data_IF_078056680239
#
_entry.id   IF_078056680239
#
_cell.length_a   1.000
_cell.length_b   1.000
_cell.length_c   1.000
_cell.angle_alpha   90.00
_cell.angle_beta   90.00
_cell.angle_gamma   90.00
#
_symmetry.space_group_name_H-M   'P 1'
#
loop_
_entity.id
_entity.type
_entity.pdbx_description
1 polymer ?
#
# COMPACT_ATOMS: atom_id res chain seq x y z
N UNK A 1 -6.66 -23.01 -3.77
CA UNK A 1 -5.23 -23.96 -3.84
C UNK A 1 -4.51 -23.69 -2.79
N UNK A 2 -3.63 -24.97 -2.32
CA UNK A 2 -2.43 -24.53 -0.93
C UNK A 2 -1.16 -23.76 -1.00
N UNK A 3 -1.59 -22.59 -0.41
CA UNK A 3 -0.27 -21.77 0.29
C UNK A 3 0.23 -22.55 0.75
N UNK A 4 2.12 -21.89 0.48
CA UNK A 4 3.32 -22.69 0.78
C UNK A 4 2.94 -22.80 2.95
N UNK A 5 3.17 -23.84 3.40
CA UNK A 5 3.12 -23.83 4.76
C UNK A 5 4.47 -23.41 5.32
N UNK A 6 4.09 -22.27 5.86
CA UNK A 6 5.23 -21.28 6.45
C UNK A 6 6.07 -22.03 7.63
N UNK A 7 7.17 -22.69 7.74
CA UNK A 7 7.65 -23.37 8.81
C UNK A 7 8.16 -22.19 10.13
N UNK A 8 7.66 -22.69 11.06
CA UNK A 8 7.78 -21.30 12.11
C UNK A 8 9.07 -21.75 12.73
N UNK A 9 9.99 -21.54 11.89
CA UNK A 9 11.51 -21.06 11.99
C UNK A 9 11.51 -20.22 13.30
N UNK A 10 12.14 -19.93 14.69
CA UNK A 10 11.71 -19.43 15.88
C UNK A 10 12.46 -18.04 15.25
N UNK A 11 11.48 -17.09 15.88
CA UNK A 11 11.82 -15.66 15.63
C UNK A 11 13.23 -15.30 16.42
N UNK A 12 14.09 -14.62 16.05
CA UNK A 12 14.87 -14.04 17.42
C UNK A 12 14.17 -12.65 17.93
N UNK A 13 14.41 -12.44 19.56
CA UNK A 13 13.44 -11.45 19.29
C UNK A 13 13.99 -9.67 19.25
N UNK A 14 15.74 -9.83 18.79
CA UNK A 14 15.63 -9.12 17.94
C UNK A 14 15.36 -8.36 16.42
N UNK A 15 14.23 -9.13 15.72
CA UNK A 15 13.82 -9.00 14.86
C UNK A 15 12.22 -8.16 14.97
N UNK A 16 11.53 -8.23 16.27
CA UNK A 16 10.50 -7.83 16.64
C UNK A 16 10.28 -6.46 16.80
N UNK A 17 10.27 -5.46 15.78
CA UNK A 17 10.03 -3.89 16.42
C UNK A 17 9.15 -3.51 17.83
N UNK A 18 9.50 -2.76 18.57
CA UNK A 18 8.58 -2.54 19.66
C UNK A 18 7.15 -2.31 19.09
N UNK A 19 6.24 -2.95 18.93
CA UNK A 19 4.83 -2.68 18.72
C UNK A 19 3.86 -1.36 19.75
N UNK A 20 3.88 -0.30 19.71
CA UNK A 20 3.16 0.65 20.44
C UNK A 20 1.57 0.47 19.62
N UNK A 21 0.83 -0.03 20.71
CA UNK A 21 -1.19 0.05 20.14
C UNK A 21 -1.02 1.61 19.77
N UNK A 22 -2.28 1.88 19.39
CA UNK A 22 -2.68 2.96 18.67
C UNK A 22 -3.06 3.43 19.89
N UNK A 23 -2.99 4.98 20.63
CA UNK A 23 -3.52 5.24 21.88
C UNK A 23 -4.81 6.55 21.77
N UNK A 24 -5.00 6.44 20.18
CA UNK A 24 -6.06 7.12 19.62
C UNK A 24 -6.28 7.11 18.20
N UNK A 25 -7.50 7.07 18.01
CA UNK A 25 -8.14 7.34 16.32
C UNK A 25 -8.55 8.80 16.01
N UNK A 26 -8.20 9.38 15.11
CA UNK A 26 -8.74 11.14 15.14
C UNK A 26 -9.56 11.06 13.91
N UNK A 27 -10.07 12.00 13.87
CA UNK A 27 -10.78 12.97 12.95
C UNK A 27 -10.94 11.72 11.60
N UNK A 28 -11.56 11.12 11.29
CA UNK A 28 -12.20 10.27 10.31
C UNK A 28 -12.68 11.22 8.94
N UNK A 29 -12.42 10.67 7.82
CA UNK A 29 -12.70 11.11 6.87
C UNK A 29 -13.73 9.94 5.67
N UNK A 30 -14.49 10.41 4.97
CA UNK A 30 -15.29 9.62 4.31
C UNK A 30 -14.55 9.71 2.78
N UNK A 31 -14.13 8.77 2.10
CA UNK A 31 -13.27 8.31 1.14
C UNK A 31 -13.41 9.35 0.29
N UNK A 32 -14.77 9.53 -0.38
CA UNK A 32 -14.89 10.48 -1.37
C UNK A 32 -14.37 11.85 -1.33
N UNK A 33 -14.11 12.07 -0.45
CA UNK A 33 -13.42 13.38 0.14
C UNK A 33 -11.79 13.33 0.01
N UNK A 34 -11.43 12.46 0.15
CA UNK A 34 -9.69 11.34 -0.58
C UNK A 34 -9.88 11.82 -1.76
N UNK A 35 -10.59 10.87 -2.45
CA UNK A 35 -10.74 10.55 -3.76
C UNK A 35 -10.99 11.99 -4.46
N UNK A 36 -11.53 13.01 -4.41
CA UNK A 36 -11.56 14.42 -4.68
C UNK A 36 -10.44 15.01 -5.04
N UNK A 37 -9.78 15.27 -3.50
CA UNK A 37 -8.43 15.24 -3.66
C UNK A 37 -7.45 14.81 -4.43
N UNK A 38 -7.36 13.38 -4.19
CA UNK A 38 -6.41 12.44 -5.24
C UNK A 38 -6.33 12.84 -6.97
N UNK A 39 -7.85 12.85 -7.24
CA UNK A 39 -8.39 13.32 -8.92
C UNK A 39 -7.57 14.73 -9.04
N UNK A 40 -7.11 15.75 -8.14
CA UNK A 40 -6.60 16.91 -8.56
C UNK A 40 -5.45 17.48 -7.86
N UNK A 41 -4.43 16.04 -7.76
CA UNK A 41 -3.13 16.14 -7.17
C UNK A 41 -2.32 16.26 -8.62
N UNK A 42 -1.40 17.11 -8.49
CA UNK A 42 -0.86 17.14 -9.48
C UNK A 42 0.91 16.37 -9.11
N UNK A 43 1.27 15.91 -9.87
CA UNK A 43 3.10 15.59 -9.84
C UNK A 43 3.94 16.19 -10.89
N UNK A 44 5.43 17.11 -10.44
CA UNK A 44 5.80 17.45 -11.05
C UNK A 44 7.45 16.70 -11.31
N UNK A 45 7.82 16.95 -12.66
CA UNK A 45 8.92 16.55 -12.76
C UNK A 45 9.82 17.46 -14.06
N UNK A 46 10.92 17.80 -13.21
CA UNK A 46 11.42 18.76 -13.95
C UNK A 46 10.74 20.15 -14.13
N UNK A 47 10.55 20.84 -15.50
CA UNK A 47 9.38 21.76 -15.86
C UNK A 47 7.70 21.12 -16.09
N UNK A 48 7.55 19.72 -16.35
CA UNK A 48 6.70 19.03 -16.53
C UNK A 48 5.62 19.01 -14.65
N UNK A 49 4.20 19.01 -15.41
CA UNK A 49 3.55 19.16 -14.24
C UNK A 49 2.22 18.47 -15.17
N UNK A 50 1.96 17.43 -14.50
CA UNK A 50 1.03 16.52 -14.53
C UNK A 50 -0.58 15.92 -13.64
N UNK A 51 -1.38 15.66 -14.02
CA UNK A 51 -2.53 15.04 -12.88
C UNK A 51 -2.74 13.55 -13.56
N UNK A 52 -1.97 12.47 -12.83
CA UNK A 52 -2.06 11.77 -13.10
C UNK A 52 -4.02 10.92 -12.80
N UNK A 53 -4.31 11.29 -11.79
CA UNK A 53 -5.76 10.93 -11.89
C UNK A 53 -6.46 11.86 -12.11
N UNK A 54 -6.75 12.89 -13.44
CA UNK A 54 -7.42 13.93 -13.01
C UNK A 54 -8.97 12.80 -14.83
N UNK A 55 -9.93 12.94 -13.91
CA UNK A 55 -11.08 12.06 -14.95
C UNK A 55 -10.83 11.04 -14.46
N UNK A 56 -9.84 9.92 -13.69
CA UNK A 56 -9.94 8.47 -13.41
C UNK A 56 -11.74 8.13 -12.61
N UNK A 57 -11.83 7.25 -12.20
CA UNK A 57 -12.89 6.67 -11.64
C UNK A 57 -12.30 5.76 -10.64
N UNK A 58 -12.42 6.27 -9.15
CA UNK A 58 -11.81 6.24 -8.22
C UNK A 58 -12.80 5.45 -7.07
N UNK A 59 -12.70 4.33 -6.43
CA UNK A 59 -14.06 3.78 -5.66
C UNK A 59 -13.04 2.92 -4.37
N UNK A 60 -13.86 2.15 -3.65
CA UNK A 60 -13.39 1.39 -2.96
C UNK A 60 -14.42 -0.16 -2.67
N UNK A 61 -13.58 -1.32 -3.23
CA UNK A 61 -13.93 -2.41 -3.52
C UNK A 61 -13.20 -3.43 -2.59
N UNK A 62 -14.19 -4.79 -2.50
CA UNK A 62 -13.79 -5.91 -1.90
C UNK A 62 -13.56 -7.04 -2.58
N UNK A 63 -11.89 -7.20 -2.84
CA UNK A 63 -10.94 -8.09 -3.17
C UNK A 63 -10.82 -9.19 -2.60
N UNK A 64 -10.18 -9.78 -3.17
CA UNK A 64 -9.38 -10.85 -3.25
C UNK A 64 -8.04 -11.04 -3.82
N UNK A 65 -7.07 -12.32 -2.82
CA UNK A 65 -5.86 -11.73 -4.33
C UNK A 65 -6.06 -12.27 -5.33
N UNK A 66 -7.48 -13.07 -5.95
CA UNK A 66 -6.80 -13.71 -7.20
C UNK A 66 -7.52 -12.39 -8.06
N UNK A 67 -7.98 -11.52 -7.42
CA UNK A 67 -8.88 -9.94 -8.36
C UNK A 67 -7.28 -9.18 -8.52
N UNK A 68 -5.90 -9.43 -8.29
CA UNK A 68 -5.29 -8.53 -8.51
C UNK A 68 -3.67 -8.80 -8.32
N UNK A 69 -2.65 -8.38 -9.09
CA UNK A 69 -1.50 -9.03 -9.16
C UNK A 69 -0.73 -8.07 -8.65
N UNK A 70 0.67 -8.90 -8.02
CA UNK A 70 1.23 -7.69 -6.74
C UNK A 70 2.43 -7.47 -7.85
N UNK A 71 3.25 -6.23 -7.26
CA UNK A 71 4.22 -5.03 -7.96
C UNK A 71 5.29 -5.26 -7.15
N UNK A 72 5.58 -6.41 -5.70
CA UNK A 72 6.45 -6.64 -5.52
C UNK A 72 7.48 -8.04 -5.42
N UNK A 73 8.49 -8.15 -5.34
CA UNK A 73 8.91 -9.13 -5.56
C UNK A 73 9.26 -10.21 -3.92
N UNK A 74 8.63 -9.09 -3.14
CA UNK A 74 9.35 -9.60 -1.97
C UNK A 74 8.43 -8.74 -0.53
N UNK A 75 8.13 -9.59 0.58
CA UNK A 75 7.59 -8.53 1.90
C UNK A 75 8.24 -9.41 2.43
N UNK A 76 8.59 -8.23 3.51
CA UNK A 76 9.39 -8.57 5.23
C UNK A 76 8.58 -8.90 5.66
N UNK A 77 8.89 -10.16 6.91
CA UNK A 77 8.36 -11.04 7.70
C UNK A 77 8.24 -10.14 8.86
N UNK A 78 8.92 -9.06 8.99
CA UNK A 78 8.41 -8.42 10.37
C UNK A 78 7.84 -7.38 9.99
N UNK A 79 7.37 -6.96 8.96
CA UNK A 79 6.16 -5.97 8.45
C UNK A 79 5.14 -6.96 8.59
N UNK A 80 4.92 -8.07 8.36
CA UNK A 80 3.71 -9.07 8.15
C UNK A 80 3.35 -9.32 9.48
N UNK A 81 4.40 -9.67 10.08
CA UNK A 81 3.99 -9.63 11.74
C UNK A 81 3.67 -8.15 12.50
N UNK A 82 3.60 -7.36 11.62
CA UNK A 82 3.30 -5.77 12.19
C UNK A 82 1.79 -5.69 12.08
N UNK A 83 1.29 -6.39 10.86
CA UNK A 83 0.18 -6.18 9.99
C UNK A 83 -0.72 -7.16 11.24
N UNK A 84 -0.49 -8.14 11.46
CA UNK A 84 -0.95 -9.26 12.25
C UNK A 84 -1.20 -8.26 14.21
N UNK A 85 -0.16 -7.44 14.46
CA UNK A 85 -0.55 -7.07 15.49
C UNK A 85 -1.51 -5.97 15.34
N UNK A 86 -1.14 -5.14 14.70
CA UNK A 86 -1.98 -4.25 14.28
C UNK A 86 -3.48 -4.22 14.08
N UNK A 87 -3.64 -5.18 13.28
CA UNK A 87 -5.35 -5.54 12.98
C UNK A 87 -5.91 -6.24 14.74
N UNK A 88 -5.06 -7.03 15.06
CA UNK A 88 -5.64 -7.32 16.48
C UNK A 88 -5.67 -6.21 17.69
N UNK A 89 -4.74 -4.88 17.49
CA UNK A 89 -4.85 -4.03 18.26
C UNK A 89 -6.36 -3.08 17.69
N UNK A 90 -6.27 -2.59 16.50
CA UNK A 90 -7.87 -2.18 15.79
C UNK A 90 -8.90 -2.84 16.23
N UNK A 91 -8.87 -3.90 16.27
CA UNK A 91 -10.25 -5.11 16.47
C UNK A 91 -10.81 -4.58 17.71
N UNK A 92 -10.18 -3.90 19.21
CA UNK A 92 -9.85 -4.05 20.13
C UNK A 92 -10.72 -2.40 20.08
N UNK A 93 -10.73 -1.45 19.14
CA UNK A 93 -11.47 -0.07 18.89
C UNK A 93 -12.33 -0.48 17.72
N UNK A 94 -12.75 -2.00 17.15
CA UNK A 94 -14.21 -1.93 16.55
C UNK A 94 -13.57 -1.63 15.33
N UNK A 95 -12.20 -1.65 14.68
CA UNK A 95 -11.78 -1.46 13.26
C UNK A 95 -11.91 -2.42 12.59
N UNK A 96 -11.74 -2.72 11.92
CA UNK A 96 -11.36 -3.95 10.62
C UNK A 96 -9.92 -3.22 9.97
N UNK A 97 -8.88 -3.83 10.20
CA UNK A 97 -7.66 -3.11 9.22
C UNK A 97 -8.37 -3.96 7.76
N UNK A 98 -8.79 -4.52 7.36
CA UNK A 98 -8.60 -5.58 5.98
C UNK A 98 -10.09 -4.63 5.49
N UNK A 99 -11.10 -4.38 6.16
CA UNK A 99 -12.22 -3.77 5.65
C UNK A 99 -12.26 -2.58 6.00
N UNK A 100 -11.80 -1.29 5.83
CA UNK A 100 -12.10 0.04 6.54
C UNK A 100 -12.73 0.84 5.52
N UNK A 101 -13.73 1.46 6.52
CA UNK A 101 -14.60 2.26 5.71
C UNK A 101 -14.69 3.53 5.53
N UNK A 102 -13.37 4.56 6.30
CA UNK A 102 -13.22 5.47 6.01
C UNK A 102 -11.61 5.54 5.69
N UNK A 103 -11.03 6.77 5.54
CA UNK A 103 -9.72 7.12 6.15
C UNK A 103 -9.62 7.23 7.28
N UNK A 104 -8.65 6.91 8.43
CA UNK A 104 -8.16 6.95 9.80
C UNK A 104 -6.85 7.94 9.92
N UNK A 105 -7.11 7.97 11.16
CA UNK A 105 -5.77 8.68 12.08
C UNK A 105 -5.22 8.44 12.88
N UNK A 106 -4.45 7.23 13.26
CA UNK A 106 -4.05 6.35 14.34
C UNK A 106 -2.84 7.51 15.01
N UNK A 107 -2.97 8.05 16.33
CA UNK A 107 -1.92 8.51 17.38
C UNK A 107 -0.66 6.99 17.35
N UNK A 108 0.17 7.21 17.61
CA UNK A 108 1.26 6.34 18.31
C UNK A 108 2.48 7.71 18.78
N UNK A 109 2.23 7.30 20.45
CA UNK A 109 3.23 8.33 20.95
C UNK A 109 3.22 9.86 20.01
N UNK A 110 3.99 10.29 19.91
CA UNK A 110 4.40 11.49 18.87
C UNK A 110 3.92 11.84 17.89
N UNK A 111 3.79 10.35 16.73
CA UNK A 111 3.87 10.37 15.37
C UNK A 111 1.94 9.95 14.84
N UNK A 112 1.55 10.48 14.63
CA UNK A 112 0.55 10.15 13.55
C UNK A 112 0.36 9.92 12.20
N UNK A 113 -0.47 8.72 12.31
CA UNK A 113 -0.24 7.68 10.84
C UNK A 113 -1.71 7.71 10.26
N UNK A 114 -1.50 7.91 9.16
CA UNK A 114 -2.54 7.71 8.10
C UNK A 114 -2.84 6.28 7.80
N UNK A 115 -3.69 6.00 7.92
CA UNK A 115 -4.48 4.71 7.76
C UNK A 115 -5.81 4.43 6.84
N UNK A 116 -5.67 4.05 5.51
CA UNK A 116 -6.62 3.61 4.26
C UNK A 116 -6.26 2.22 3.63
N UNK A 117 -7.09 1.99 3.04
CA UNK A 117 -7.51 0.54 2.63
C UNK A 117 -6.18 0.56 1.41
N UNK A 118 -5.74 -0.51 0.89
CA UNK A 118 -4.43 -0.78 0.01
C UNK A 118 -5.25 -0.27 -1.04
N UNK A 119 -4.15 0.28 -2.20
CA UNK A 119 -4.50 1.02 -3.20
C UNK A 119 -4.42 -0.23 -4.64
N UNK A 120 -5.30 -0.06 -5.19
CA UNK A 120 -5.08 -1.07 -6.62
C UNK A 120 -5.37 -0.01 -7.66
N UNK A 121 -4.51 -0.19 -9.16
CA UNK A 121 -4.42 0.63 -10.48
C UNK A 121 -4.61 -0.40 -11.42
N UNK A 122 -5.54 0.14 -11.79
CA UNK A 122 -5.77 -0.49 -13.40
C UNK A 122 -5.43 0.16 -14.16
N UNK A 123 -4.38 -0.50 -15.35
CA UNK A 123 -3.69 -0.11 -16.63
C UNK A 123 -3.28 -0.85 -17.28
N UNK A 124 -3.15 -0.17 -18.44
CA UNK A 124 -2.22 -1.33 -19.76
C UNK A 124 -1.24 -1.38 -19.61
N UNK A 125 -0.81 -2.99 -19.10
CA UNK A 125 0.67 -3.41 -18.71
C UNK A 125 1.36 -3.30 -19.97
N UNK A 126 2.17 -2.27 -20.24
CA UNK A 126 3.17 -2.19 -22.12
C UNK A 126 3.91 -3.56 -21.83
N UNK A 127 4.53 -4.31 -20.85
CA UNK A 127 5.76 -5.25 -20.64
C UNK A 127 4.94 -6.86 -20.66
N UNK A 128 5.59 -7.59 -21.62
CA UNK A 128 5.44 -8.97 -21.47
C UNK A 128 5.56 -9.28 -20.06
N UNK A 129 4.11 -10.47 -19.61
CA UNK A 129 3.41 -11.47 -20.65
C UNK A 129 1.92 -10.40 -20.91
N UNK A 130 2.00 -9.16 -20.27
CA UNK A 130 0.60 -8.99 -20.63
C UNK A 130 0.54 -7.64 -21.80
N UNK A 131 1.66 -7.55 -22.47
CA UNK A 131 1.73 -6.88 -23.90
C UNK A 131 0.41 -5.60 -24.37
N UNK A 132 -0.37 -4.87 -23.48
CA UNK A 132 -0.87 -4.07 -23.25
C UNK A 132 -2.64 -4.67 -22.87
N UNK A 133 -2.51 -5.38 -22.48
CA UNK A 133 -4.04 -5.96 -21.71
C UNK A 133 -3.99 -5.48 -20.53
N UNK A 134 -4.92 -4.96 -19.82
CA UNK A 134 -5.80 -4.32 -18.43
C UNK A 134 -5.20 -5.37 -17.32
N UNK A 135 -4.50 -4.76 -16.49
CA UNK A 135 -3.66 -5.38 -15.62
C UNK A 135 -4.93 -4.61 -13.83
N UNK A 136 -4.87 -5.42 -12.69
CA UNK A 136 -5.41 -4.98 -11.56
C UNK A 136 -3.94 -5.00 -10.47
N UNK A 137 -3.03 -3.78 -10.17
CA UNK A 137 -1.79 -3.67 -10.06
C UNK A 137 -2.07 -3.65 -8.53
N UNK A 138 -1.43 -3.88 -7.39
CA UNK A 138 -1.50 -3.92 -6.02
C UNK A 138 -0.26 -3.07 -5.96
N UNK A 139 -0.94 -1.64 -5.91
CA UNK A 139 0.10 -0.56 -5.82
C UNK A 139 1.03 -0.50 -4.31
N UNK A 140 -0.08 -0.77 -3.28
CA UNK A 140 -0.27 -0.64 -2.36
C UNK A 140 -0.51 -1.53 -1.26
N UNK A 141 0.01 -1.80 0.44
CA UNK A 141 -1.27 -3.00 1.07
C UNK A 141 -0.89 -4.22 0.82
N UNK A 142 0.52 -4.87 0.27
CA UNK A 142 0.85 -5.98 0.06
C UNK A 142 1.23 -6.68 1.13
N UNK A 143 1.84 -6.46 2.20
CA UNK A 143 1.86 -7.32 3.28
C UNK A 143 0.22 -7.49 4.02
N UNK A 144 -0.78 -6.59 3.76
CA UNK A 144 -1.43 -7.07 4.92
C UNK A 144 -2.85 -7.79 3.70
N UNK A 145 -3.11 -7.61 2.58
CA UNK A 145 -3.19 -8.34 1.33
C UNK A 145 -2.65 -10.20 2.08
N UNK A 146 -1.73 -10.15 2.04
CA UNK A 146 -1.05 -11.26 2.47
C UNK A 146 -1.32 -12.01 3.46
N UNK A 147 -1.41 -11.06 4.79
CA UNK A 147 -1.83 -11.75 6.29
C UNK A 147 -3.27 -11.76 5.76
N UNK A 148 -4.41 -11.06 5.21
CA UNK A 148 -5.78 -11.41 5.02
C UNK A 148 -5.78 -12.48 4.34
N UNK A 149 -5.38 -13.07 3.45
CA UNK A 149 -5.07 -14.04 2.62
C UNK A 149 -4.88 -15.86 3.36
N UNK A 150 -4.35 -15.26 4.64
CA UNK A 150 -3.96 -16.62 5.57
C UNK A 150 -5.02 -16.69 6.60
N UNK A 151 -6.31 -16.24 6.59
CA UNK A 151 -7.68 -15.95 7.37
C UNK A 151 -8.97 -16.61 6.65
N UNK A 152 -9.39 -16.92 7.26
CA UNK A 152 -11.01 -17.67 6.69
C UNK A 152 -11.59 -16.98 5.81
N UNK A 153 -11.92 -15.08 6.38
CA UNK A 153 -12.08 -14.63 5.65
C UNK A 153 -10.80 -14.08 4.55
N UNK A 154 -11.01 -13.82 2.89
CA UNK A 154 -9.60 -13.77 2.28
C UNK A 154 -9.93 -12.45 1.38
N UNK A 155 -11.23 -11.70 1.72
CA UNK A 155 -11.48 -10.54 1.05
C UNK A 155 -10.97 -9.22 1.86
N UNK A 156 -10.21 -8.08 1.21
CA UNK A 156 -9.81 -6.95 1.67
C UNK A 156 -10.05 -5.79 1.12
N UNK A 157 -10.42 -4.75 1.55
CA UNK A 157 -11.08 -3.71 1.20
C UNK A 157 -9.70 -3.08 0.19
N UNK A 158 -9.60 -2.50 -0.89
CA UNK A 158 -8.87 -1.38 -1.25
C UNK A 158 -9.61 -0.40 -2.23
N UNK A 159 -8.72 0.57 -2.85
CA UNK A 159 -9.08 1.79 -2.89
C UNK A 159 -8.70 1.23 -4.71
N UNK A 160 -9.76 1.68 -5.75
CA UNK A 160 -9.50 0.99 -7.03
C UNK A 160 -9.72 2.40 -7.82
N UNK A 161 -8.29 2.47 -8.20
CA UNK A 161 -8.20 3.67 -9.39
C UNK A 161 -8.26 3.36 -10.76
N UNK A 162 -9.65 3.43 -11.51
CA UNK A 162 -9.40 3.07 -13.36
C UNK A 162 -9.30 4.23 -13.98
N UNK A 163 -9.07 3.88 -15.78
CA UNK A 163 -9.13 5.50 -16.32
C UNK A 163 -8.27 6.47 -15.97
N UNK A 164 -7.22 6.05 -15.25
CA UNK A 164 -5.89 7.08 -15.18
C UNK A 164 -4.88 7.40 -16.22
N UNK A 165 -4.49 7.96 -16.51
CA UNK A 165 -3.74 8.86 -17.67
C UNK A 165 -2.53 8.41 -17.13
N UNK A 166 -1.95 7.76 -17.23
CA UNK A 166 -0.13 7.30 -17.22
C UNK A 166 0.68 7.77 -18.18
N UNK A 167 1.66 8.89 -17.89
CA UNK A 167 2.53 9.44 -19.13
C UNK A 167 3.29 7.80 -18.83
N UNK A 168 4.82 8.20 -19.43
CA UNK A 168 5.36 6.63 -19.63
C UNK A 168 6.22 6.56 -18.90
N UNK A 169 6.56 7.97 -17.74
CA UNK A 169 7.20 7.81 -16.43
C UNK A 169 6.54 7.68 -15.24
N UNK A 170 5.22 7.83 -15.35
CA UNK A 170 4.34 7.97 -14.29
C UNK A 170 3.82 6.19 -13.97
N UNK A 171 4.04 5.49 -14.86
CA UNK A 171 4.12 3.65 -14.47
C UNK A 171 5.79 3.69 -13.91
N UNK A 172 6.22 3.67 -12.70
CA UNK A 172 7.39 3.09 -12.44
C UNK A 172 7.66 1.84 -12.39
N UNK A 173 6.67 1.14 -12.15
CA UNK A 173 6.93 -0.68 -11.76
C UNK A 173 6.11 -1.30 -13.04
N UNK A 174 6.95 -2.28 -13.45
CA UNK A 174 6.25 -3.41 -13.88
C UNK A 174 5.91 -4.54 -13.09
N UNK A 175 4.78 -5.48 -13.63
CA UNK A 175 4.37 -6.43 -12.90
C UNK A 175 5.79 -7.80 -13.59
N UNK A 176 6.08 -7.94 -11.34
CA UNK A 176 7.41 -8.51 -11.63
C UNK A 176 6.94 -10.15 -11.60
N UNK A 177 5.46 -10.57 -10.81
CA UNK A 177 5.71 -11.97 -10.45
C UNK A 177 4.06 -12.31 -10.36
N UNK A 178 3.52 -13.10 -10.21
CA UNK A 178 2.61 -13.75 -9.19
C UNK A 178 2.37 -13.69 -7.69
N UNK A 179 1.29 -14.23 -7.04
CA UNK A 179 1.26 -14.36 -5.89
C UNK A 179 2.02 -15.70 -5.01
N UNK A 180 2.25 -16.61 -6.29
CA UNK A 180 3.29 -17.42 -5.40
C UNK A 180 4.36 -17.66 -5.74
N UNK A 181 5.20 -16.24 -6.20
CA UNK A 181 6.41 -15.85 -6.60
C UNK A 181 6.45 -14.70 -5.66
N UNK A 182 5.53 -14.51 -4.26
CA UNK A 182 6.49 -13.42 -3.64
C UNK A 182 6.94 -14.21 -2.69
N UNK A 183 8.05 -13.91 -1.69
CA UNK A 183 8.84 -14.27 -0.96
C UNK A 183 8.48 -13.65 0.07
N UNK A 184 8.92 -14.10 1.44
CA UNK A 184 9.19 -13.89 2.43
C UNK A 184 10.65 -13.49 3.37
N UNK A 185 11.68 -12.13 3.63
CA UNK A 185 12.59 -12.35 4.04
C UNK A 185 12.17 -11.52 5.07
N UNK A 186 13.23 -12.05 6.23
CA UNK A 186 13.64 -11.41 7.78
C UNK A 186 14.58 -9.86 6.99
N UNK A 187 15.63 -10.06 6.02
CA UNK A 187 16.63 -8.93 5.71
C UNK A 187 16.35 -8.08 4.16
N UNK A 188 16.21 -7.19 4.50
CA UNK A 188 15.74 -6.34 3.37
C UNK A 188 16.91 -6.53 2.34
N UNK A 189 16.60 -7.34 0.73
CA UNK A 189 16.98 -7.61 0.13
C UNK A 189 17.40 -6.37 -1.02
N UNK A 190 18.29 -6.13 -1.92
CA UNK A 190 18.75 -5.10 -2.78
C UNK A 190 17.41 -4.51 -3.68
N UNK A 191 16.13 -5.99 -4.38
CA UNK A 191 15.71 -5.30 -5.19
C UNK A 191 14.63 -5.50 -4.99
N UNK A 192 13.16 -4.67 -4.13
CA UNK A 192 12.10 -4.35 -4.11
C UNK A 192 11.20 -4.99 -5.08
N UNK A 193 11.41 -3.77 -6.22
CA UNK A 193 10.37 -3.70 -6.93
C UNK A 193 11.60 -3.93 -8.62
N UNK A 194 9.80 -4.66 -9.45
CA UNK A 194 10.77 -4.46 -10.81
C UNK A 194 10.96 -2.97 -11.23
N UNK A 195 11.49 -2.02 -11.37
CA UNK A 195 12.00 -0.72 -11.78
C UNK A 195 12.04 -0.35 -13.95
N UNK A 196 10.82 0.05 -14.11
CA UNK A 196 10.94 0.58 -15.74
C UNK A 196 11.92 1.20 -16.21
N UNK A 197 12.35 2.11 -15.03
CA UNK A 197 13.54 3.26 -15.19
C UNK A 197 14.14 3.05 -14.32
N UNK A 198 15.22 2.03 -14.22
CA UNK A 198 16.04 2.06 -13.50
C UNK A 198 17.18 2.86 -13.00
N UNK A 199 17.57 3.72 -14.19
CA UNK A 199 18.70 5.22 -13.71
C UNK A 199 18.02 6.09 -13.11
N UNK A 200 16.15 6.25 -12.84
CA UNK A 200 16.00 6.78 -11.87
C UNK A 200 14.96 6.49 -10.98
N UNK A 201 15.26 5.11 -10.06
CA UNK A 201 13.70 4.45 -9.80
C UNK A 201 12.92 4.95 -9.11
N UNK A 202 13.35 6.01 -8.25
CA UNK A 202 12.44 7.23 -7.35
C UNK A 202 12.30 8.64 -8.11
N UNK A 203 12.20 8.24 -9.35
CA UNK A 203 11.85 9.87 -9.97
C UNK A 203 10.92 10.69 -9.93
N UNK A 204 9.80 9.90 -9.61
CA UNK A 204 8.56 10.28 -8.99
C UNK A 204 7.61 9.47 -8.38
N UNK A 205 7.10 9.60 -7.41
CA UNK A 205 6.12 9.01 -6.72
C UNK A 205 4.35 9.35 -7.10
N UNK A 206 3.98 8.27 -7.23
CA UNK A 206 2.25 8.89 -7.68
C UNK A 206 1.73 9.26 -6.34
N UNK A 207 1.11 10.18 -6.18
CA UNK A 207 0.42 11.57 -5.20
C UNK A 207 -0.29 10.67 -3.95
N UNK A 208 -0.40 9.31 -3.88
CA UNK A 208 -1.46 8.95 -3.01
C UNK A 208 -1.20 9.48 -1.33
N UNK A 209 -0.52 10.39 -1.09
CA UNK A 209 -0.33 11.28 -0.10
C UNK A 209 -1.64 12.12 0.26
N UNK A 210 -1.89 12.67 -1.03
CA UNK A 210 -3.27 13.53 -1.57
C UNK A 210 -4.75 12.66 -1.41
N UNK A 211 -4.85 11.31 -0.96
CA UNK A 211 -6.07 11.16 -0.61
C UNK A 211 -6.15 11.78 1.45
N UNK A 212 -5.31 12.13 2.16
CA UNK A 212 -5.15 12.39 3.27
C UNK A 212 -5.26 14.26 2.95
N UNK A 213 -5.99 14.70 4.28
CA UNK A 213 -6.17 15.73 4.69
C UNK A 213 -5.49 16.78 4.69
N UNK A 214 -5.55 18.26 3.73
CA UNK A 214 -4.33 18.87 3.71
C UNK A 214 -3.54 19.71 5.02
N UNK A 215 -4.29 19.59 6.12
CA UNK A 215 -3.88 20.08 7.31
C UNK A 215 -2.87 18.83 7.85
N UNK A 216 -3.69 17.97 7.89
CA UNK A 216 -2.68 16.71 8.46
C UNK A 216 -1.38 16.07 7.91
N UNK A 217 -1.67 16.40 6.64
CA UNK A 217 -0.27 16.83 5.53
C UNK A 217 0.96 17.30 5.86
N UNK A 218 0.24 18.56 6.50
CA UNK A 218 1.45 20.00 6.79
C UNK A 218 1.61 19.10 7.97
N UNK A 219 0.73 18.55 9.22
CA UNK A 219 1.34 18.26 10.74
C UNK A 219 3.05 17.39 10.69
N UNK A 220 3.75 17.79 11.03
CA UNK A 220 4.67 17.30 10.98
C UNK A 220 5.26 16.26 11.60
N UNK A 221 4.24 15.44 12.56
CA UNK A 221 3.97 14.46 13.20
C UNK A 221 3.36 13.43 11.90
N UNK A 222 2.13 13.50 11.20
CA UNK A 222 2.03 12.70 10.08
C UNK A 222 3.02 11.99 8.99
N UNK A 223 2.74 10.88 9.26
CA UNK A 223 3.36 9.61 8.52
C UNK A 223 2.65 8.70 7.59
N UNK A 224 2.93 8.14 6.58
CA UNK A 224 1.70 7.44 6.10
C UNK A 224 2.15 6.17 5.11
N UNK A 225 3.39 6.60 4.44
CA UNK A 225 4.23 5.61 3.59
C UNK A 225 5.31 5.06 4.20
N UNK A 226 5.91 6.08 5.98
CA UNK A 226 7.35 5.48 6.39
C UNK A 226 6.94 4.44 6.93
N UNK A 227 6.62 3.31 7.00
CA UNK A 227 7.24 1.93 7.60
C UNK A 227 8.14 1.40 6.39
N UNK A 228 8.73 1.80 5.97
CA UNK A 228 9.99 1.31 5.00
C UNK A 228 11.28 2.30 5.65
N UNK A 229 11.29 3.60 6.08
CA UNK A 229 12.62 3.88 6.51
C UNK A 229 12.55 3.73 8.15
N UNK A 230 14.11 3.03 8.54
CA UNK A 230 14.29 2.60 9.52
C UNK A 230 13.90 4.03 10.80
N UNK A 231 13.16 3.11 11.97
CA UNK A 231 13.27 4.37 12.93
C UNK A 231 14.79 4.28 13.70
N UNK A 232 15.03 5.48 13.26
CA UNK A 232 15.85 5.90 14.34
C UNK A 232 16.01 5.84 15.63
N UNK A 233 16.37 4.72 15.90
CA UNK A 233 16.81 4.81 17.60
C UNK A 233 18.15 5.22 18.15
#
# INVERSE_FOLDING_TARGET
MPVPEYTHNSIEASLIEPFTVPERVYDSEAFEVGFARLASAAIQRNEEITYPFEGAHIETRLLTCDDVIPTSFYILRRRFLYQIRLARALEKLGIDLFDLDKIYYLEEGEAIWGLIPGIVQNYNEPEAPFNGQEVHAKQDGLHRSIVRSQMTLQTFRSIVISGAHFTPWSLPYAIPNSWQEIYMYDIVPPVKKKYRYPENPYGIMLPYEALFAEDMRKDPRFHWRDYDTPRKV
#
